data_IF_758914878309
#
_entry.id   IF_758914878309
#
_cell.length_a   1.000
_cell.length_b   1.000
_cell.length_c   1.000
_cell.angle_alpha   90.00
_cell.angle_beta   90.00
_cell.angle_gamma   90.00
#
_symmetry.space_group_name_H-M   'P 1'
#
loop_
_entity.id
_entity.type
_entity.pdbx_description
1 polymer ?
#
# COMPACT_ATOMS: atom_id res chain seq x y z
N UNK A 1 1.76 22.82 -2.41
CA UNK A 1 0.99 22.23 -2.07
C UNK A 1 -0.33 22.45 -3.02
N UNK A 2 -0.97 21.00 -3.63
CA UNK A 2 -1.81 21.26 -4.92
C UNK A 2 -3.55 21.31 -4.30
N UNK A 3 -3.65 22.35 -4.40
CA UNK A 3 -5.10 22.71 -4.24
C UNK A 3 -5.95 21.32 -4.70
N UNK A 4 -6.77 20.79 -4.38
CA UNK A 4 -8.09 20.38 -4.57
C UNK A 4 -7.40 18.82 -3.99
N UNK A 5 -6.34 18.42 -4.25
CA UNK A 5 -5.38 16.87 -3.87
C UNK A 5 -6.73 16.28 -3.27
N UNK A 6 -6.40 16.88 -1.64
CA UNK A 6 -7.32 15.88 -0.54
C UNK A 6 -8.35 15.39 -0.43
N UNK A 7 -9.19 16.81 -1.68
CA UNK A 7 -10.77 16.00 -1.78
C UNK A 7 -10.88 14.84 -3.02
N UNK A 8 -9.75 15.16 -3.53
CA UNK A 8 -10.08 14.32 -4.89
C UNK A 8 -9.30 12.70 -4.42
N UNK A 9 -8.03 13.04 -3.69
CA UNK A 9 -7.76 11.22 -2.82
C UNK A 9 -8.71 10.96 -1.98
N UNK A 10 -9.69 11.55 -1.21
CA UNK A 10 -10.90 11.36 -0.40
C UNK A 10 -11.75 10.47 -0.90
N UNK A 11 -12.35 11.11 -2.15
CA UNK A 11 -13.19 10.63 -2.96
C UNK A 11 -12.86 9.34 -3.58
N UNK A 12 -11.57 9.54 -4.09
CA UNK A 12 -10.96 7.83 -4.60
C UNK A 12 -10.99 6.85 -3.37
N UNK A 13 -9.93 7.54 -2.43
CA UNK A 13 -10.20 6.26 -1.65
C UNK A 13 -11.32 5.47 -0.73
N UNK A 14 -12.11 6.40 -0.79
CA UNK A 14 -13.87 5.86 -1.07
C UNK A 14 -14.54 5.17 -1.65
N UNK A 15 -13.91 5.33 -2.82
CA UNK A 15 -14.62 4.43 -3.90
C UNK A 15 -13.94 3.29 -4.10
N UNK A 16 -12.34 3.26 -3.96
CA UNK A 16 -11.65 2.13 -3.87
C UNK A 16 -11.94 1.49 -2.59
N UNK A 17 -12.24 1.39 -1.44
CA UNK A 17 -12.49 1.02 -0.18
C UNK A 17 -13.92 0.18 -0.54
N UNK A 18 -15.05 1.02 -1.00
CA UNK A 18 -16.41 0.22 -1.55
C UNK A 18 -16.26 -0.84 -2.07
N UNK A 19 -15.29 -0.98 -3.47
CA UNK A 19 -15.19 -1.27 -4.41
C UNK A 19 -14.22 -3.04 -3.79
N UNK A 20 -13.57 -2.98 -2.92
CA UNK A 20 -12.86 -4.13 -2.73
C UNK A 20 -13.65 -4.64 -1.31
N UNK A 21 -14.77 -3.89 -0.37
CA UNK A 21 -15.88 -4.85 0.31
C UNK A 21 -16.82 -4.96 -0.40
N UNK A 22 -17.27 -4.37 -2.17
CA UNK A 22 -18.26 -4.99 -2.45
C UNK A 22 -18.16 -6.83 -3.16
N UNK A 23 -16.66 -6.90 -2.79
CA UNK A 23 -15.65 -7.94 -3.83
C UNK A 23 -15.40 -8.82 -1.89
N UNK A 24 -15.71 -8.54 -1.17
CA UNK A 24 -15.83 -9.23 0.16
C UNK A 24 -14.22 -9.04 0.71
N UNK A 25 -13.66 -8.27 0.48
CA UNK A 25 -12.07 -7.66 1.27
C UNK A 25 -12.51 -6.59 2.27
N UNK A 26 -12.21 -7.26 3.49
CA UNK A 26 -12.53 -6.26 4.66
C UNK A 26 -12.11 -5.05 4.89
N UNK A 27 -12.27 -4.16 5.35
CA UNK A 27 -11.62 -2.66 4.89
C UNK A 27 -12.22 -2.17 6.33
N UNK A 28 -10.90 -0.93 6.57
CA UNK A 28 -11.68 0.00 8.18
C UNK A 28 -12.60 1.33 7.42
N UNK A 29 -12.89 1.20 6.53
CA UNK A 29 -13.65 2.44 6.07
C UNK A 29 -15.09 2.39 6.62
N UNK A 30 -15.58 3.56 6.49
CA UNK A 30 -17.02 3.59 7.15
C UNK A 30 -17.79 4.23 6.15
N UNK A 31 -17.07 5.48 5.96
CA UNK A 31 -17.94 6.78 4.36
C UNK A 31 -17.14 8.19 4.39
N UNK A 32 -17.86 8.32 3.12
CA UNK A 32 -16.69 9.60 3.26
C UNK A 32 -18.03 10.88 3.40
N UNK A 33 -17.36 11.91 4.12
CA UNK A 33 -17.41 12.67 5.14
C UNK A 33 -17.63 14.10 4.41
N UNK A 34 -17.28 13.96 2.99
CA UNK A 34 -17.08 15.12 1.71
C UNK A 34 -16.13 15.68 2.07
N UNK A 35 -15.44 16.55 1.48
CA UNK A 35 -14.16 17.22 0.87
C UNK A 35 -12.63 16.27 1.08
N UNK A 36 -12.29 16.58 2.08
CA UNK A 36 -10.90 15.44 2.09
C UNK A 36 -10.67 14.79 3.35
N UNK A 37 -12.08 14.17 3.65
CA UNK A 37 -12.52 13.89 5.59
C UNK A 37 -12.87 12.35 4.65
N UNK A 38 -12.57 11.02 5.63
CA UNK A 38 -13.18 9.93 5.95
C UNK A 38 -13.50 9.41 7.13
N UNK A 39 -14.62 8.72 7.49
CA UNK A 39 -14.75 7.73 8.54
C UNK A 39 -14.05 6.55 8.49
N UNK A 40 -13.29 5.91 9.05
CA UNK A 40 -12.48 4.84 9.37
C UNK A 40 -12.60 4.26 10.80
N UNK A 41 -13.12 2.89 10.82
CA UNK A 41 -12.72 2.22 12.50
C UNK A 41 -11.35 2.44 12.34
N UNK A 42 -11.05 3.01 13.79
CA UNK A 42 -9.89 2.78 14.42
C UNK A 42 -9.46 1.41 14.89
N UNK A 43 -8.39 0.70 14.08
CA UNK A 43 -7.21 -0.31 14.01
C UNK A 43 -5.83 -0.27 14.49
N UNK A 44 -5.39 -1.22 15.07
CA UNK A 44 -3.60 -0.65 15.35
C UNK A 44 -2.74 -0.96 13.88
N UNK A 45 -2.29 -0.13 13.62
CA UNK A 45 -1.47 -0.32 12.53
C UNK A 45 -0.32 -1.20 12.72
N UNK A 46 0.02 -2.47 11.47
CA UNK A 46 1.13 -3.12 11.58
C UNK A 46 1.60 -2.21 10.72
N UNK A 47 3.36 -1.50 11.26
CA UNK A 47 4.52 -0.98 10.41
C UNK A 47 4.70 -1.57 9.06
N UNK A 48 4.16 -2.23 8.90
CA UNK A 48 4.71 -2.45 6.93
C UNK A 48 3.82 -1.87 5.63
N UNK A 49 4.33 -1.59 4.76
CA UNK A 49 4.14 -1.19 3.69
C UNK A 49 3.81 -2.59 2.74
N UNK A 50 2.53 -2.60 2.13
CA UNK A 50 2.34 -4.16 1.39
C UNK A 50 2.37 -3.04 -0.21
N UNK A 51 3.43 -3.94 -0.82
CA UNK A 51 3.67 -3.15 -2.30
C UNK A 51 3.41 -4.16 -3.25
N UNK A 52 2.18 -4.60 -4.35
CA UNK A 52 2.13 -5.17 -5.31
C UNK A 52 2.44 -4.53 -6.48
N UNK A 53 3.05 -5.03 -7.35
CA UNK A 53 3.56 -4.94 -8.46
C UNK A 53 3.35 -5.82 -9.74
N UNK A 54 2.44 -5.01 -10.98
CA UNK A 54 2.83 -6.16 -12.44
C UNK A 54 3.43 -5.69 -12.97
N UNK A 55 3.81 -4.75 -13.12
CA UNK A 55 4.58 -3.91 -13.90
C UNK A 55 6.25 -3.40 -13.41
N UNK A 56 7.37 -3.17 -13.82
CA UNK A 56 8.84 -2.82 -13.48
C UNK A 56 8.63 -1.43 -13.33
N UNK A 57 8.79 -0.96 -12.68
CA UNK A 57 8.59 0.46 -12.05
C UNK A 57 9.35 0.58 -10.36
N UNK A 58 9.81 1.95 -10.86
CA UNK A 58 10.06 2.97 -9.81
C UNK A 58 11.19 2.33 -9.02
N UNK A 59 10.96 1.96 -7.67
CA UNK A 59 12.25 1.34 -6.61
C UNK A 59 12.61 0.17 -7.26
N UNK A 60 11.60 -0.60 -7.63
CA UNK A 60 11.70 -1.93 -8.64
C UNK A 60 13.29 -1.54 -9.06
N UNK A 61 13.05 -0.78 -10.12
CA UNK A 61 13.67 -0.35 -11.56
C UNK A 61 15.54 -0.46 -10.69
N UNK A 62 15.27 0.52 -9.19
CA UNK A 62 16.72 0.71 -8.69
C UNK A 62 17.89 -0.55 -8.59
N UNK A 63 16.49 -1.18 -7.71
CA UNK A 63 17.35 -2.67 -7.24
C UNK A 63 17.73 -3.62 -8.49
N UNK A 64 16.89 -3.56 -8.95
CA UNK A 64 16.36 -4.58 -10.44
C UNK A 64 17.22 -4.22 -11.61
N UNK A 65 17.96 -3.85 -11.92
CA UNK A 65 18.07 -2.92 -13.26
C UNK A 65 18.27 -3.68 -14.61
N UNK A 66 18.03 -4.73 -14.63
CA UNK A 66 18.09 -5.66 -15.54
C UNK A 66 16.76 -6.14 -15.83
N UNK A 67 15.46 -5.21 -15.79
CA UNK A 67 14.13 -4.74 -15.49
C UNK A 67 14.02 -4.02 -16.84
N UNK A 68 13.40 -3.98 -17.79
CA UNK A 68 12.91 -2.84 -18.59
C UNK A 68 12.00 -1.85 -18.11
N UNK A 69 11.91 -0.49 -18.01
CA UNK A 69 10.95 -0.16 -17.64
C UNK A 69 9.01 -0.14 -18.17
N UNK A 70 8.17 -0.49 -17.15
CA UNK A 70 6.80 -0.90 -17.76
C UNK A 70 6.90 -1.89 -18.44
N UNK A 71 7.67 -3.14 -17.90
CA UNK A 71 7.79 -4.50 -18.60
C UNK A 71 6.85 -5.21 -17.71
N UNK A 72 6.27 -6.28 -18.31
CA UNK A 72 5.34 -6.62 -17.62
C UNK A 72 5.68 -7.89 -17.48
N UNK A 73 5.98 -8.01 -15.15
CA UNK A 73 6.31 -8.99 -14.71
C UNK A 73 5.35 -10.67 -14.90
N UNK A 74 6.46 -11.71 -14.67
CA UNK A 74 5.85 -12.84 -15.08
C UNK A 74 4.25 -13.48 -14.35
N UNK A 75 4.61 -12.61 -13.08
CA UNK A 75 3.38 -12.59 -12.10
C UNK A 75 3.78 -11.54 -10.94
N UNK A 76 2.33 -10.78 -10.44
CA UNK A 76 2.63 -10.11 -9.52
C UNK A 76 3.56 -10.29 -8.59
N UNK A 77 4.61 -9.39 -8.29
CA UNK A 77 5.30 -9.37 -7.15
C UNK A 77 4.90 -8.64 -5.64
N UNK A 78 4.89 -9.11 -4.20
CA UNK A 78 4.33 -9.07 -2.89
C UNK A 78 5.73 -8.73 -2.46
N UNK A 79 5.78 -6.74 -2.40
CA UNK A 79 7.07 -6.53 -2.03
C UNK A 79 6.60 -5.94 0.20
N UNK A 80 7.45 -6.71 1.12
CA UNK A 80 7.14 -5.77 2.38
C UNK A 80 8.27 -4.67 2.52
N UNK A 81 7.57 -3.87 2.85
CA UNK A 81 8.45 -2.53 3.46
C UNK A 81 8.07 -2.28 4.77
N UNK A 82 9.35 -2.29 6.05
CA UNK A 82 9.55 -1.10 6.99
C UNK A 82 8.69 0.05 6.85
N UNK A 83 7.48 0.38 7.50
CA UNK A 83 7.58 1.74 7.32
C UNK A 83 8.30 2.70 8.36
N UNK A 84 9.20 3.45 8.02
CA UNK A 84 10.74 3.72 8.56
C UNK A 84 11.24 4.74 7.82
N UNK A 85 10.60 6.34 7.62
CA UNK A 85 10.55 6.96 6.83
C UNK A 85 12.28 7.68 7.32
N UNK A 86 13.03 7.52 8.25
CA UNK A 86 14.06 7.40 8.62
C UNK A 86 15.52 6.82 8.49
N UNK A 87 14.51 6.01 7.97
CA UNK A 87 15.48 4.65 7.36
C UNK A 87 14.78 4.00 6.15
N UNK A 88 14.41 5.29 5.48
CA UNK A 88 14.24 5.03 4.00
C UNK A 88 13.04 3.65 3.56
N UNK A 89 12.22 3.98 4.42
CA UNK A 89 11.43 1.84 4.14
C UNK A 89 12.08 1.29 3.71
N UNK A 90 13.07 0.26 3.98
CA UNK A 90 13.73 -0.31 4.12
C UNK A 90 12.70 -1.89 3.29
N UNK A 91 12.81 -2.55 1.83
CA UNK A 91 12.54 -3.60 1.91
C UNK A 91 12.95 -4.78 3.09
N UNK A 92 12.01 -5.15 3.60
CA UNK A 92 11.82 -5.99 4.46
C UNK A 92 11.64 -7.63 4.32
N UNK A 93 12.22 -8.80 4.30
CA UNK A 93 11.72 -10.47 4.12
C UNK A 93 10.75 -10.54 5.17
N UNK A 94 9.40 -11.77 4.50
CA UNK A 94 8.25 -12.03 5.27
C UNK A 94 8.98 -12.64 6.57
N UNK A 95 10.07 -13.03 6.65
CA UNK A 95 10.67 -14.55 7.68
C UNK A 95 11.19 -13.05 8.47
N UNK A 96 11.55 -12.28 8.33
CA UNK A 96 12.05 -11.07 8.98
C UNK A 96 11.09 -10.83 9.81
N UNK A 97 9.94 -10.35 9.12
CA UNK A 97 8.94 -9.49 9.66
C UNK A 97 8.11 -10.56 10.74
N UNK A 98 8.08 -12.00 10.31
CA UNK A 98 7.44 -12.81 11.46
C UNK A 98 8.33 -13.10 12.88
N UNK A 99 9.81 -12.67 12.39
CA UNK A 99 10.54 -12.95 13.38
C UNK A 99 10.56 -11.90 14.48
N UNK A 100 10.29 -10.96 13.99
CA UNK A 100 10.50 -9.24 14.46
C UNK A 100 8.74 -9.42 15.41
N UNK A 101 7.95 -10.36 15.10
CA UNK A 101 6.47 -10.58 15.57
C UNK A 101 5.62 -9.63 15.37
N UNK A 102 5.53 -9.17 13.78
CA UNK A 102 4.86 -7.84 12.68
C UNK A 102 3.43 -8.78 12.10
N UNK A 103 3.64 -10.12 12.29
CA UNK A 103 3.47 -11.23 11.06
C UNK A 103 3.22 -12.37 11.53
N UNK A 104 2.26 -13.37 11.32
CA UNK A 104 2.10 -14.47 11.52
C UNK A 104 1.73 -15.92 10.43
N UNK A 105 2.56 -17.05 10.39
CA UNK A 105 1.83 -17.90 9.29
C UNK A 105 0.42 -18.04 9.38
#
# INVERSE_FOLDING_TARGET
MVPGKGELAAMFSARMFELLEEHGVPTHYVCYMGGSRLLARRHEVIPLEVIVRNYAYGSLLRRMPFLKPMERLSRPLVELHLKDDARGDPLVLPEDAVEAGLLSW
#
